data_IF_187506866176
#
_entry.id   IF_187506866176
#
_cell.length_a   1.000
_cell.length_b   1.000
_cell.length_c   1.000
_cell.angle_alpha   90.00
_cell.angle_beta   90.00
_cell.angle_gamma   90.00
#
_symmetry.space_group_name_H-M   'P 1'
#
loop_
_entity.id
_entity.type
_entity.pdbx_description
1 polymer ?
#
# COMPACT_ATOMS: atom_id res chain seq x y z
N UNK A 1 -18.94 0.09 -11.02
CA UNK A 1 -18.54 0.71 -11.70
C UNK A 1 -17.30 1.40 -11.25
N UNK A 2 -16.34 1.06 -12.46
CA UNK A 2 -14.80 1.13 -12.74
C UNK A 2 -14.97 2.84 -12.29
N UNK A 3 -13.92 2.66 -10.91
CA UNK A 3 -13.06 3.41 -10.14
C UNK A 3 -12.24 4.18 -11.54
N UNK A 4 -12.12 5.26 -11.70
CA UNK A 4 -10.79 5.75 -12.57
C UNK A 4 -9.68 5.39 -12.03
N UNK A 5 -8.47 4.67 -12.85
CA UNK A 5 -7.62 3.76 -12.49
C UNK A 5 -6.52 4.42 -11.69
N UNK A 6 -6.17 4.50 -10.37
CA UNK A 6 -5.65 4.82 -9.75
C UNK A 6 -4.33 3.76 -9.67
N UNK A 7 -2.92 4.11 -9.80
CA UNK A 7 -1.85 3.82 -10.49
C UNK A 7 -1.40 2.38 -9.16
N UNK A 8 -1.64 2.46 -8.44
CA UNK A 8 -0.90 1.45 -7.40
C UNK A 8 -2.54 0.77 -6.70
N UNK A 9 -3.29 1.04 -6.81
CA UNK A 9 -4.65 0.53 -6.28
C UNK A 9 -4.50 -1.10 -6.30
N UNK A 10 -4.73 -1.57 -7.81
CA UNK A 10 -4.39 -3.31 -8.34
C UNK A 10 -3.44 -3.73 -7.55
N UNK A 11 -2.01 -2.94 -7.52
CA UNK A 11 -1.13 -3.40 -6.85
C UNK A 11 -1.36 -3.74 -5.07
N UNK A 12 -1.87 -2.59 -4.46
CA UNK A 12 -2.23 -2.99 -2.99
C UNK A 12 -3.48 -3.85 -2.82
N UNK A 13 -4.39 -3.81 -3.88
CA UNK A 13 -5.39 -5.30 -3.85
C UNK A 13 -4.54 -6.65 -3.90
N UNK A 14 -3.97 -6.61 -4.65
CA UNK A 14 -3.74 -8.05 -4.69
C UNK A 14 -2.38 -8.02 -3.80
N UNK A 15 -1.55 -7.25 -3.41
CA UNK A 15 -1.07 -7.58 -2.20
C UNK A 15 -1.59 -7.88 -0.69
N UNK A 16 -3.16 -7.26 -0.63
CA UNK A 16 -4.24 -7.52 0.60
C UNK A 16 -4.43 -9.06 0.49
N UNK A 17 -4.59 -9.29 -0.64
CA UNK A 17 -5.26 -11.06 -1.38
C UNK A 17 -4.58 -11.67 -1.39
N UNK A 18 -3.24 -11.39 -1.53
CA UNK A 18 -2.26 -12.81 -1.77
C UNK A 18 -2.07 -12.87 -0.16
N UNK A 19 -2.42 -12.02 0.83
CA UNK A 19 -2.11 -12.35 1.96
C UNK A 19 -3.35 -13.24 2.90
N UNK A 20 -4.86 -12.53 2.51
CA UNK A 20 -5.73 -13.30 2.47
C UNK A 20 -5.83 -15.17 2.46
N UNK A 21 -5.70 -15.14 1.01
CA UNK A 21 -5.52 -16.71 0.42
C UNK A 21 -4.09 -17.62 0.69
N UNK A 22 -3.27 -16.56 1.65
CA UNK A 22 -2.52 -17.35 1.50
C UNK A 22 -1.46 -17.75 1.14
N UNK A 23 -1.23 -16.75 -0.20
CA UNK A 23 0.06 -16.92 -1.28
C UNK A 23 0.95 -16.70 -0.51
N UNK A 24 0.83 -15.04 -0.02
CA UNK A 24 2.31 -15.02 0.40
C UNK A 24 2.36 -15.54 1.97
N UNK A 25 3.51 -15.94 2.15
CA UNK A 25 3.51 -16.66 4.01
C UNK A 25 3.93 -14.86 4.70
N UNK A 26 2.88 -14.97 5.93
CA UNK A 26 2.54 -13.73 6.68
C UNK A 26 1.99 -14.00 8.10
N UNK A 27 2.80 -13.29 9.03
CA UNK A 27 2.39 -13.41 10.02
C UNK A 27 1.00 -13.08 10.77
N UNK A 28 0.83 -13.61 11.57
CA UNK A 28 -1.01 -13.37 12.21
C UNK A 28 -1.29 -12.11 12.13
N UNK A 29 -0.37 -11.34 12.30
CA UNK A 29 -0.60 -9.59 12.45
C UNK A 29 -1.17 -9.06 11.23
N UNK A 30 -0.49 -10.01 10.06
CA UNK A 30 -0.28 -8.87 8.62
C UNK A 30 -1.49 -9.88 8.22
N UNK A 31 -2.21 -11.28 8.17
CA UNK A 31 -3.37 -11.45 7.91
C UNK A 31 -4.34 -10.85 8.60
N UNK A 32 -4.43 -10.16 9.82
CA UNK A 32 -5.66 -9.51 10.26
C UNK A 32 -5.43 -8.64 10.03
N UNK A 33 -4.50 -7.69 9.53
CA UNK A 33 -4.84 -6.28 9.11
C UNK A 33 -5.22 -6.82 7.61
N UNK A 34 -4.83 -7.31 6.65
CA UNK A 34 -5.29 -7.77 5.02
C UNK A 34 -6.44 -8.04 5.24
N UNK A 35 -7.21 -9.18 6.19
CA UNK A 35 -8.49 -8.83 6.95
C UNK A 35 -9.54 -8.01 7.11
N UNK A 36 -9.04 -7.13 8.22
CA UNK A 36 -9.55 -5.71 8.44
C UNK A 36 -9.80 -4.95 7.27
N UNK A 37 -8.98 -5.11 6.29
CA UNK A 37 -8.73 -4.06 5.27
C UNK A 37 -9.99 -4.42 4.37
N UNK A 38 -10.16 -5.52 3.85
CA UNK A 38 -11.37 -6.52 3.47
C UNK A 38 -12.69 -5.78 4.06
N UNK A 39 -12.99 -6.51 5.30
CA UNK A 39 -14.24 -6.19 5.93
C UNK A 39 -14.30 -4.54 5.92
N UNK A 40 -13.37 -3.72 5.94
CA UNK A 40 -13.93 -2.12 6.30
C UNK A 40 -13.84 -1.37 4.63
N UNK A 41 -13.80 -1.77 3.77
CA UNK A 41 -13.84 -2.04 2.40
C UNK A 41 -15.59 -1.88 2.32
N UNK A 42 -15.83 -3.50 2.53
CA UNK A 42 -18.09 -3.87 2.95
C UNK A 42 -18.30 -3.00 4.00
N UNK A 43 -17.90 -1.96 4.61
CA UNK A 43 -18.45 -1.38 5.53
C UNK A 43 -19.16 -0.14 5.71
N UNK A 44 -20.67 -0.34 5.61
CA UNK A 44 -21.23 1.25 5.22
C UNK A 44 -20.35 2.15 6.06
N UNK A 45 -19.89 1.95 7.29
CA UNK A 45 -19.47 3.34 8.43
C UNK A 45 -18.29 3.78 7.68
N UNK A 46 -17.89 3.80 6.34
CA UNK A 46 -15.91 4.14 5.81
C UNK A 46 -16.88 3.99 4.37
N UNK A 47 -16.26 4.92 4.22
CA UNK A 47 -15.75 5.67 2.40
C UNK A 47 -14.29 5.00 2.10
N UNK A 48 -14.51 4.31 1.33
CA UNK A 48 -12.96 4.27 0.77
C UNK A 48 -12.24 4.83 -0.46
N UNK A 49 -11.41 6.42 -0.59
CA UNK A 49 -11.06 7.00 -1.19
C UNK A 49 -9.86 6.93 -1.33
N UNK A 50 -8.79 6.62 -2.34
CA UNK A 50 -7.33 5.93 -2.60
C UNK A 50 -6.76 7.40 -3.22
N UNK A 51 -7.34 8.46 -3.29
CA UNK A 51 -7.08 9.54 -3.39
C UNK A 51 -5.53 10.37 -3.04
N UNK A 52 -5.61 10.39 -1.59
CA UNK A 52 -4.45 11.03 -0.79
C UNK A 52 -3.91 10.40 -0.72
N UNK A 53 -3.63 8.83 -0.44
CA UNK A 53 -3.11 8.10 -0.33
C UNK A 53 -1.85 7.59 -2.02
N UNK A 54 -2.28 7.91 -2.34
CA UNK A 54 -1.96 7.97 -4.56
C UNK A 54 -0.74 9.17 -4.48
N UNK A 55 -1.18 10.47 -4.15
CA UNK A 55 -0.79 11.70 -3.81
C UNK A 55 0.62 11.61 -2.98
N UNK A 56 -0.09 11.20 -1.53
CA UNK A 56 1.30 10.89 -0.47
C UNK A 56 2.52 9.67 -1.35
N UNK A 57 1.79 8.56 -2.64
CA UNK A 57 2.85 7.62 -2.68
C UNK A 57 3.67 8.29 -3.25
N UNK A 58 3.21 9.40 -4.57
CA UNK A 58 3.75 10.04 -5.39
C UNK A 58 5.09 11.05 -4.83
N UNK A 59 4.43 12.24 -4.13
CA UNK A 59 5.47 12.58 -3.30
C UNK A 59 6.67 11.64 -2.44
N UNK A 60 6.74 10.88 -2.10
CA UNK A 60 7.73 9.83 -1.57
C UNK A 60 8.74 8.98 -2.81
N UNK A 61 8.04 8.69 -4.08
CA UNK A 61 8.71 8.10 -5.13
C UNK A 61 8.81 8.73 -5.90
N UNK A 62 9.34 10.50 -5.61
CA UNK A 62 9.30 11.48 -6.62
C UNK A 62 10.48 12.26 -5.76
N UNK A 63 10.18 12.52 -4.36
CA UNK A 63 11.12 13.42 -3.36
C UNK A 63 12.49 12.75 -2.63
N UNK A 64 12.40 11.66 -1.93
CA UNK A 64 13.27 11.03 -1.08
C UNK A 64 13.87 10.56 -2.08
N UNK A 65 15.41 10.17 -1.52
CA UNK A 65 16.37 9.34 -1.92
C UNK A 65 16.81 8.48 -0.92
N UNK A 66 17.45 7.10 -1.25
CA UNK A 66 18.41 6.24 -0.27
C UNK A 66 19.42 7.30 0.07
N UNK A 67 19.66 7.43 1.39
CA UNK A 67 20.82 7.54 2.44
C UNK A 67 21.87 6.96 2.08
N UNK A 68 21.24 5.55 2.39
CA UNK A 68 21.96 4.32 2.82
C UNK A 68 21.51 3.09 2.24
N UNK A 69 21.83 2.11 1.97
CA UNK A 69 21.58 0.88 1.42
C UNK A 69 22.36 -0.08 0.20
N UNK A 70 22.21 -1.19 -0.12
CA UNK A 70 22.67 -1.51 -0.98
C UNK A 70 21.64 -2.89 -1.39
N UNK A 71 21.20 -3.31 -2.87
CA UNK A 71 20.76 -4.44 -3.16
C UNK A 71 21.18 -5.36 -2.80
N UNK A 72 20.35 -6.80 -3.59
CA UNK A 72 20.58 -7.98 -2.73
C UNK A 72 21.89 -8.43 -4.17
N UNK A 73 22.24 -7.63 -5.07
CA UNK A 73 23.77 -8.25 -6.15
C UNK A 73 24.54 -6.87 -5.17
N UNK A 74 24.72 -6.01 -4.33
CA UNK A 74 25.43 -5.51 -3.45
C UNK A 74 25.44 -4.00 -4.26
N UNK A 75 24.52 -3.86 -5.29
CA UNK A 75 24.86 -2.83 -5.90
C UNK A 75 24.27 -0.80 -5.04
N UNK A 76 24.69 -0.34 -4.77
CA UNK A 76 24.49 0.99 -4.07
C UNK A 76 23.53 1.23 -4.02
N UNK A 77 22.33 1.74 -3.45
CA UNK A 77 20.92 2.56 -3.26
C UNK A 77 21.57 3.53 -3.06
N UNK A 78 22.36 4.38 -2.56
CA UNK A 78 22.56 5.76 -2.16
C UNK A 78 22.34 6.43 -3.24
N UNK A 79 21.56 7.72 -3.23
CA UNK A 79 21.32 8.63 -4.08
C UNK A 79 20.26 8.14 -4.94
N UNK A 80 19.71 6.69 -5.39
CA UNK A 80 18.81 6.48 -6.00
C UNK A 80 17.19 6.80 -5.38
N UNK A 81 16.25 6.78 -6.39
CA UNK A 81 14.76 7.41 -5.62
C UNK A 81 14.42 6.31 -5.04
N UNK A 82 13.52 6.34 -3.99
CA UNK A 82 13.01 5.63 -2.88
C UNK A 82 11.91 5.12 -3.37
N UNK A 83 11.63 4.04 -3.74
CA UNK A 83 10.53 3.31 -4.34
C UNK A 83 10.16 2.46 -3.56
N UNK A 84 8.69 2.65 -3.40
CA UNK A 84 8.13 1.84 -1.88
C UNK A 84 7.83 0.74 -2.44
N UNK A 85 7.95 -0.17 -1.50
CA UNK A 85 7.37 -1.82 -1.60
C UNK A 85 5.76 -1.90 -1.68
N UNK A 86 5.08 -3.00 -1.97
CA UNK A 86 3.87 -3.30 -2.14
C UNK A 86 3.29 -3.03 -0.76
N UNK A 87 3.86 -3.69 0.18
CA UNK A 87 3.23 -3.60 2.17
C UNK A 87 3.45 -2.39 2.35
N UNK A 88 4.20 -1.28 1.80
CA UNK A 88 4.24 0.19 2.16
C UNK A 88 2.98 1.01 1.58
N UNK A 89 2.87 0.60 0.30
CA UNK A 89 1.53 0.87 -0.36
C UNK A 89 0.46 1.04 0.39
N UNK A 90 0.23 -0.27 0.49
CA UNK A 90 -0.40 -1.16 1.68
C UNK A 90 -1.02 -0.19 2.99
N UNK A 91 0.41 -0.08 3.50
CA UNK A 91 -0.07 1.07 4.56
C UNK A 91 -0.18 2.46 4.50
N UNK A 92 -0.02 3.09 3.64
CA UNK A 92 -0.66 4.29 3.10
C UNK A 92 -2.19 4.47 2.51
N UNK A 93 -2.55 3.31 2.08
CA UNK A 93 -3.53 2.74 1.55
C UNK A 93 -4.37 2.75 2.68
N UNK A 94 -4.09 1.81 3.96
CA UNK A 94 -5.15 1.83 5.05
C UNK A 94 -4.70 2.53 5.99
N UNK A 95 -4.21 3.71 5.90
CA UNK A 95 -3.96 5.18 6.44
C UNK A 95 -4.85 6.56 6.11
N UNK A 96 -4.89 6.80 4.64
CA UNK A 96 -5.31 8.06 3.90
C UNK A 96 -6.54 7.26 3.27
N UNK A 97 -6.79 5.97 2.74
CA UNK A 97 -7.47 5.36 1.63
C UNK A 97 -8.90 5.52 2.80
N UNK A 98 -9.45 4.90 4.23
CA UNK A 98 -10.22 4.92 4.56
C UNK A 98 -11.20 6.74 5.52
N UNK A 99 -12.03 6.85 5.01
CA UNK A 99 -12.63 7.87 5.66
C UNK A 99 -14.13 7.72 6.35
N UNK A 100 -14.35 8.24 7.63
CA UNK A 100 -15.78 8.08 8.65
C UNK A 100 -16.90 8.50 7.51
N UNK A 101 -17.65 8.16 7.19
CA UNK A 101 -19.23 8.84 6.50
C UNK A 101 -19.29 9.54 7.59
N UNK A 102 -20.10 10.47 7.13
CA UNK A 102 -20.78 11.87 7.53
C UNK A 102 -22.23 12.10 7.09
#
# INVERSE_FOLDING_TARGET
MKKKGFKNYDTVMEYAKSIVEGRKVACRELIQAAKRFFKDLENPKYDFNPKEAEFVIQIIEKTFVHKQGEMLDGTPLMGKPFLLQDWQKFIVYNLLGFYHKG
#
